data_IF_460438491020
#
_entry.id   IF_460438491020
#
_cell.length_a   1.000
_cell.length_b   1.000
_cell.length_c   1.000
_cell.angle_alpha   90.00
_cell.angle_beta   90.00
_cell.angle_gamma   90.00
#
_symmetry.space_group_name_H-M   'P 1'
#
loop_
_entity.id
_entity.type
_entity.pdbx_description
1 polymer ?
#
# COMPACT_ATOMS: atom_id res chain seq x y z
N UNK A 1 -23.68 4.78 1.43
CA UNK A 1 -23.78 5.99 1.98
C UNK A 1 -22.67 6.93 1.68
N UNK A 2 -23.17 8.45 1.58
CA UNK A 2 -22.35 9.26 -0.18
C UNK A 2 -20.91 9.40 0.69
N UNK A 3 -21.11 9.54 1.96
CA UNK A 3 -19.48 10.36 2.80
C UNK A 3 -18.44 9.33 2.65
N UNK A 4 -18.58 8.22 2.25
CA UNK A 4 -17.71 6.96 1.82
C UNK A 4 -17.13 6.24 0.79
N UNK A 5 -17.85 7.58 -0.23
CA UNK A 5 -17.63 6.98 -2.16
C UNK A 5 -16.30 7.04 -2.19
N UNK A 6 -15.50 8.20 -1.79
CA UNK A 6 -14.53 8.05 -1.96
C UNK A 6 -13.43 7.12 -1.52
N UNK A 7 -13.25 7.09 0.07
CA UNK A 7 -13.25 6.08 0.66
C UNK A 7 -13.00 4.71 0.12
N UNK A 8 -14.47 3.78 -0.23
CA UNK A 8 -14.68 2.95 -0.95
C UNK A 8 -13.77 2.49 -1.97
N UNK A 9 -14.07 3.78 -2.66
CA UNK A 9 -12.93 3.49 -4.56
C UNK A 9 -11.43 3.42 -4.11
N UNK A 10 -10.73 3.78 -3.13
CA UNK A 10 -9.40 4.10 -3.02
C UNK A 10 -8.77 2.94 -1.80
N UNK A 11 -9.46 2.31 -1.06
CA UNK A 11 -8.97 1.75 0.51
C UNK A 11 -8.42 0.66 -0.38
N UNK A 12 -8.78 -0.32 -1.01
CA UNK A 12 -8.10 -1.50 -1.87
C UNK A 12 -6.93 -1.79 -2.31
N UNK A 13 -5.40 -1.70 -2.37
CA UNK A 13 -4.51 -1.84 -2.70
C UNK A 13 -4.30 -3.51 -3.18
N UNK A 14 -4.22 -2.92 -5.27
CA UNK A 14 -3.82 -4.61 -5.43
C UNK A 14 -2.76 -4.91 -5.05
N UNK A 15 -2.22 -6.34 -4.96
CA UNK A 15 -0.92 -6.91 -4.62
C UNK A 15 0.23 -6.50 -5.65
N UNK A 16 0.15 -6.48 -6.70
CA UNK A 16 1.28 -5.43 -7.43
C UNK A 16 1.70 -4.71 -7.13
N UNK A 17 1.04 -3.70 -6.50
CA UNK A 17 1.13 -2.08 -5.64
C UNK A 17 1.80 -2.54 -4.15
N UNK A 18 1.78 -3.61 -3.45
CA UNK A 18 2.26 -4.01 -2.38
C UNK A 18 3.65 -5.05 -2.49
N UNK A 19 4.62 -4.23 -1.01
CA UNK A 19 5.68 -4.73 -1.19
C UNK A 19 5.64 -5.86 0.28
N UNK A 20 6.34 -6.43 0.64
CA UNK A 20 6.70 -6.76 2.19
C UNK A 20 7.94 -6.38 2.60
N UNK A 21 8.31 -5.90 3.98
CA UNK A 21 9.45 -5.13 3.55
C UNK A 21 10.36 -6.31 4.85
N UNK A 22 11.16 -7.00 4.24
CA UNK A 22 12.05 -8.38 4.54
C UNK A 22 13.13 -7.81 5.70
N UNK A 23 13.27 -6.44 6.10
CA UNK A 23 14.32 -6.28 7.22
C UNK A 23 13.98 -5.21 7.31
N UNK A 24 14.95 -5.20 8.43
CA UNK A 24 14.83 -3.41 9.10
C UNK A 24 14.06 -3.12 10.82
N UNK A 25 13.75 -2.11 11.10
CA UNK A 25 12.48 -2.00 11.77
C UNK A 25 11.42 -2.46 11.53
N UNK A 26 11.10 -2.33 10.20
CA UNK A 26 9.89 -2.30 9.79
C UNK A 26 9.32 -3.20 9.36
N UNK A 27 10.41 -4.31 9.23
CA UNK A 27 10.10 -6.06 9.31
C UNK A 27 8.85 -6.85 9.09
N UNK A 28 8.34 -6.95 8.35
CA UNK A 28 6.85 -7.73 7.79
C UNK A 28 6.04 -6.73 7.98
N UNK A 29 5.90 -5.32 8.05
CA UNK A 29 4.65 -4.50 7.67
C UNK A 29 4.91 -4.19 6.17
N UNK A 30 3.94 -4.10 5.09
CA UNK A 30 3.27 -3.82 3.87
C UNK A 30 3.83 -2.76 3.46
N UNK A 31 4.76 -2.23 2.77
CA UNK A 31 4.61 -0.56 1.89
C UNK A 31 4.31 -1.18 0.72
N UNK A 32 3.26 -0.35 0.15
CA UNK A 32 2.56 0.31 -0.59
C UNK A 32 3.63 1.49 -1.90
N UNK A 33 3.45 0.70 -3.17
CA UNK A 33 4.23 1.47 -4.21
C UNK A 33 3.80 3.32 -4.46
N UNK A 34 4.49 4.11 -4.22
CA UNK A 34 4.26 5.43 -4.22
C UNK A 34 3.36 5.57 -5.46
N UNK A 35 3.95 5.51 -6.85
CA UNK A 35 3.36 5.62 -7.74
C UNK A 35 1.66 5.02 -7.96
N UNK A 36 1.72 3.91 -7.01
CA UNK A 36 0.19 3.59 -7.08
C UNK A 36 -0.69 4.37 -6.42
N UNK A 37 -0.42 5.21 -6.03
CA UNK A 37 -1.13 6.43 -4.89
C UNK A 37 -1.58 7.58 -6.12
N UNK A 38 -0.48 7.87 -6.76
CA UNK A 38 -0.41 9.30 -7.59
C UNK A 38 -1.71 8.22 -8.83
N UNK A 39 -1.77 7.07 -9.37
CA UNK A 39 -2.26 6.40 -10.19
C UNK A 39 -3.85 6.77 -9.57
N UNK A 40 -3.81 6.18 -8.50
CA UNK A 40 -5.25 5.75 -7.78
C UNK A 40 -5.85 7.70 -8.09
N UNK A 41 -5.24 8.45 -7.53
CA UNK A 41 -5.55 9.96 -7.68
C UNK A 41 -5.92 10.57 -8.67
N UNK A 42 -5.31 10.11 -9.88
CA UNK A 42 -5.50 10.79 -11.40
C UNK A 42 -6.60 9.89 -11.60
N UNK A 43 -7.10 8.55 -11.28
CA UNK A 43 -8.22 7.43 -11.55
C UNK A 43 -9.54 8.35 -11.10
N UNK A 44 -9.28 8.66 -9.58
CA UNK A 44 -10.27 8.87 -8.83
C UNK A 44 -10.69 10.34 -9.35
N UNK A 45 -10.10 11.37 -9.68
CA UNK A 45 -10.07 12.94 -9.43
C UNK A 45 -9.54 13.47 -10.64
N UNK A 46 -8.89 13.02 -11.93
CA UNK A 46 -8.08 13.29 -13.20
C UNK A 46 -6.79 13.74 -12.96
N UNK A 47 -6.32 13.92 -13.70
CA UNK A 47 -5.12 14.80 -13.92
C UNK A 47 -4.39 15.14 -12.82
N UNK A 48 -3.34 15.39 -12.44
CA UNK A 48 -2.34 15.90 -11.41
C UNK A 48 -2.23 17.43 -12.16
N UNK A 49 -2.69 18.27 -11.50
CA UNK A 49 -3.13 19.65 -11.70
C UNK A 49 -4.47 20.26 -12.47
N UNK A 50 -5.04 19.47 -12.76
CA UNK A 50 -6.28 19.22 -13.00
C UNK A 50 -7.87 18.55 -12.57
N UNK A 51 -7.32 17.34 -12.08
CA UNK A 51 -8.44 16.40 -11.03
C UNK A 51 -7.90 16.94 -9.42
N UNK A 52 -6.74 16.84 -9.57
CA UNK A 52 -5.70 17.38 -7.65
C UNK A 52 -4.56 17.77 -8.34
N UNK A 53 -3.98 18.29 -7.34
CA UNK A 53 -2.50 19.11 -7.08
C UNK A 53 -2.05 19.36 -5.48
N UNK A 54 -1.02 19.68 -4.81
CA UNK A 54 -0.62 19.58 -3.80
C UNK A 54 0.21 21.51 -4.26
N UNK A 55 0.58 21.77 -2.63
CA UNK A 55 1.25 22.81 -2.52
C UNK A 55 2.00 22.62 -1.64
N UNK A 56 3.39 23.15 -1.86
CA UNK A 56 4.59 22.89 -0.44
C UNK A 56 4.40 23.94 0.44
N UNK A 57 3.66 23.69 1.35
CA UNK A 57 3.66 24.51 2.50
C UNK A 57 4.66 25.10 3.55
N UNK A 58 5.93 23.99 3.66
CA UNK A 58 6.76 24.07 4.08
C UNK A 58 8.04 22.95 3.55
N UNK A 59 9.41 23.63 3.63
CA UNK A 59 10.65 22.79 3.42
C UNK A 59 11.38 23.06 4.23
N UNK A 60 11.62 21.97 5.03
CA UNK A 60 12.89 22.29 6.09
C UNK A 60 13.90 21.34 6.30
N UNK A 61 14.57 21.88 7.71
CA UNK A 61 15.79 20.99 8.19
C UNK A 61 16.50 20.99 9.20
N UNK A 62 15.81 19.92 10.13
CA UNK A 62 16.45 19.61 11.23
C UNK A 62 17.45 18.71 11.69
N UNK A 63 18.37 19.16 12.51
CA UNK A 63 19.29 18.83 13.00
C UNK A 63 19.38 18.39 14.25
N UNK A 64 19.29 16.41 14.25
CA UNK A 64 19.21 15.85 15.56
C UNK A 64 20.08 15.99 16.71
N UNK A 65 19.85 16.87 17.79
CA UNK A 65 20.69 16.73 18.86
C UNK A 65 21.32 15.41 19.30
N UNK A 66 22.88 15.10 18.98
CA UNK A 66 23.36 13.88 19.12
C UNK A 66 24.18 14.49 20.86
N UNK A 67 24.25 13.15 21.40
CA UNK A 67 25.66 13.49 22.58
C UNK A 67 26.87 13.39 21.76
N UNK A 68 26.84 12.57 20.59
CA UNK A 68 28.10 12.11 20.23
C UNK A 68 28.02 12.86 18.64
N UNK A 69 29.00 13.55 18.42
CA UNK A 69 29.54 13.99 16.88
C UNK A 69 29.46 12.65 16.27
N UNK A 70 28.84 12.19 14.92
CA UNK A 70 28.40 13.81 13.89
C UNK A 70 26.50 13.98 14.53
N UNK A 71 25.65 14.50 14.26
CA UNK A 71 24.77 15.41 14.09
C UNK A 71 23.85 14.28 12.76
N UNK A 72 23.30 13.88 12.97
CA UNK A 72 22.10 13.43 12.00
C UNK A 72 21.24 14.21 11.41
N UNK A 73 21.08 14.95 10.18
CA UNK A 73 20.07 15.89 9.40
C UNK A 73 19.02 15.08 9.00
N UNK A 74 17.37 15.58 9.62
CA UNK A 74 16.44 15.31 8.93
C UNK A 74 15.69 16.14 7.97
N UNK A 75 15.73 16.30 6.66
CA UNK A 75 14.58 17.08 5.43
C UNK A 75 13.64 16.20 5.94
N UNK A 76 12.11 17.94 6.11
CA UNK A 76 10.90 17.95 6.20
C UNK A 76 10.42 18.48 5.58
N UNK A 77 9.20 18.03 4.56
CA UNK A 77 8.02 18.47 3.48
C UNK A 77 6.90 18.15 4.49
N UNK A 78 6.25 19.85 4.11
CA UNK A 78 4.68 19.52 4.41
C UNK A 78 4.24 19.98 3.46
N UNK A 79 2.96 19.54 3.09
CA UNK A 79 2.14 19.73 1.79
C UNK A 79 0.56 20.31 2.69
N UNK A 80 0.03 20.79 1.63
CA UNK A 80 -1.67 20.99 1.29
C UNK A 80 -1.99 19.97 -0.22
N UNK A 81 -2.59 18.92 0.06
CA UNK A 81 -3.15 18.49 -0.97
C UNK A 81 -4.57 18.91 -1.23
N UNK A 82 -4.94 18.70 -2.80
CA UNK A 82 -5.98 19.32 -3.06
C UNK A 82 -6.53 17.95 -4.38
N UNK A 83 -8.03 18.12 -3.83
CA UNK A 83 -8.57 17.36 -5.86
C UNK A 83 -9.97 18.06 -5.70
N UNK A 84 -10.32 18.19 -6.82
CA UNK A 84 -11.83 18.35 -7.31
C UNK A 84 -12.71 17.83 -7.15
N UNK A 85 -13.98 18.61 -6.80
CA UNK A 85 -15.18 18.23 -6.09
C UNK A 85 -16.19 18.59 -7.57
N UNK A 86 -17.37 18.20 -7.15
CA UNK A 86 -18.88 18.68 -8.07
C UNK A 86 -18.91 20.24 -7.80
N UNK A 87 -18.84 20.33 -6.48
CA UNK A 87 -18.11 22.29 -5.64
C UNK A 87 -17.33 22.93 -6.37
N UNK A 88 -16.36 22.41 -6.64
CA UNK A 88 -14.80 23.12 -7.00
C UNK A 88 -13.69 22.61 -5.99
N UNK A 89 -12.70 23.06 -5.63
CA UNK A 89 -11.71 22.61 -5.08
C UNK A 89 -12.08 22.44 -3.80
N UNK A 90 -12.03 20.98 -3.28
CA UNK A 90 -11.42 20.87 -1.62
C UNK A 90 -11.32 21.45 -0.82
N UNK A 91 -10.52 20.93 0.31
CA UNK A 91 -10.48 22.17 1.53
C UNK A 91 -9.01 21.26 1.47
N UNK A 92 -7.70 22.49 2.49
CA UNK A 92 -6.83 21.05 2.14
C UNK A 92 -6.65 20.18 2.91
N UNK A 93 -5.95 18.75 2.23
CA UNK A 93 -5.62 17.66 3.14
C UNK A 93 -4.29 17.93 3.30
N UNK A 94 -3.61 17.83 4.48
CA UNK A 94 -2.55 18.58 4.78
C UNK A 94 -1.53 16.57 4.93
N UNK A 95 -0.49 16.97 4.62
CA UNK A 95 0.54 15.91 4.70
C UNK A 95 1.49 16.36 4.74
N UNK A 96 2.59 15.75 5.68
CA UNK A 96 4.11 15.51 6.11
C UNK A 96 5.00 14.61 5.54
N UNK A 97 6.26 14.73 5.41
CA UNK A 97 7.45 13.50 5.38
C UNK A 97 8.66 13.85 5.93
N UNK A 98 9.23 13.14 5.76
CA UNK A 98 10.47 13.02 6.41
C UNK A 98 11.24 12.33 5.91
N UNK A 99 12.71 12.83 5.54
CA UNK A 99 13.79 11.33 5.20
C UNK A 99 15.24 11.85 5.67
N UNK A 100 16.04 10.92 6.19
CA UNK A 100 17.25 11.39 6.33
C UNK A 100 18.21 11.85 5.66
N UNK A 101 18.99 13.58 5.87
CA UNK A 101 19.29 14.29 4.76
C UNK A 101 21.03 13.47 4.83
N UNK A 102 21.18 13.35 6.23
CA UNK A 102 22.59 13.32 6.57
C UNK A 102 23.01 12.07 7.64
N UNK A 103 23.17 11.08 7.63
CA UNK A 103 23.66 10.12 8.22
C UNK A 103 25.03 9.99 8.55
N UNK A 104 25.42 9.56 10.03
CA UNK A 104 27.01 8.64 10.36
C UNK A 104 26.93 7.15 9.86
N UNK A 105 27.54 7.13 9.02
CA UNK A 105 27.85 5.14 8.66
C UNK A 105 29.06 4.71 9.54
N UNK A 106 29.53 3.56 8.75
CA UNK A 106 30.68 2.83 9.42
C UNK A 106 31.84 3.56 8.66
N UNK A 107 31.54 4.27 7.39
CA UNK A 107 32.60 4.46 6.61
C UNK A 107 32.89 6.06 6.42
N UNK A 108 32.10 6.87 7.14
CA UNK A 108 31.72 8.35 7.55
C UNK A 108 30.60 8.75 7.15
N UNK A 109 30.38 10.31 7.02
CA UNK A 109 28.94 10.77 6.82
C UNK A 109 28.76 10.64 5.64
N UNK A 110 27.20 9.88 5.40
CA UNK A 110 26.74 10.07 4.37
C UNK A 110 26.08 11.16 4.01
N UNK A 111 25.79 11.94 2.56
CA UNK A 111 24.52 12.65 2.22
C UNK A 111 23.53 12.22 1.69
N UNK A 112 22.41 12.26 1.32
CA UNK A 112 21.40 12.09 1.01
C UNK A 112 20.83 13.02 0.03
N UNK A 113 21.29 13.44 -1.24
CA UNK A 113 20.79 13.95 -2.26
C UNK A 113 19.64 14.05 -2.21
N UNK A 114 18.31 12.78 -2.58
CA UNK A 114 17.17 12.55 -2.44
C UNK A 114 16.21 12.74 -1.46
N UNK A 115 17.07 13.17 -0.77
CA UNK A 115 15.83 13.26 1.12
C UNK A 115 15.03 13.88 0.49
N UNK A 116 14.90 15.12 0.06
CA UNK A 116 13.78 16.12 -0.15
C UNK A 116 12.78 15.63 -1.22
N UNK A 117 13.07 14.78 -2.12
CA UNK A 117 12.02 13.97 -3.21
C UNK A 117 11.28 12.85 -2.22
N UNK A 118 12.26 11.89 -1.40
CA UNK A 118 11.61 11.38 -0.24
C UNK A 118 10.79 11.60 0.36
N UNK A 119 10.99 12.54 1.07
CA UNK A 119 10.18 13.47 2.21
C UNK A 119 9.08 13.80 1.20
N UNK A 120 9.27 14.63 0.06
CA UNK A 120 7.85 14.71 -0.90
C UNK A 120 7.23 13.90 -0.83
N UNK A 121 7.53 12.81 -1.12
CA UNK A 121 6.55 11.34 -1.35
C UNK A 121 6.12 10.73 -0.15
N UNK A 122 6.63 11.00 0.51
CA UNK A 122 6.29 10.46 1.82
C UNK A 122 4.86 11.44 2.62
N UNK A 123 4.92 13.11 2.39
CA UNK A 123 4.11 14.33 2.45
C UNK A 123 2.61 13.44 1.74
N UNK A 124 3.04 13.16 0.46
CA UNK A 124 1.45 12.68 -0.83
C UNK A 124 1.68 11.59 -0.09
N UNK A 125 1.90 10.93 0.25
CA UNK A 125 1.35 9.40 1.30
C UNK A 125 0.75 9.94 2.42
N UNK A 126 1.11 10.47 2.91
CA UNK A 126 0.12 10.89 4.33
C UNK A 126 -0.88 11.83 3.71
N UNK A 127 -0.54 12.20 3.42
CA UNK A 127 -1.88 13.25 2.33
C UNK A 127 -3.13 12.30 2.16
N UNK A 128 -2.58 10.93 1.13
CA UNK A 128 -3.49 10.15 0.56
C UNK A 128 -4.09 9.62 1.59
N UNK A 129 -3.54 8.92 2.80
CA UNK A 129 -3.92 8.23 3.68
C UNK A 129 -5.36 8.92 4.36
N UNK A 130 -5.25 10.08 4.54
CA UNK A 130 -6.43 11.17 4.89
C UNK A 130 -7.77 10.83 3.99
N UNK A 131 -7.61 10.64 3.11
CA UNK A 131 -8.56 10.16 1.61
C UNK A 131 -8.77 8.89 1.97
N UNK A 132 -7.95 7.92 2.93
CA UNK A 132 -8.42 6.38 2.86
C UNK A 132 -7.99 5.90 1.72
N UNK A 133 -7.12 6.39 1.22
CA UNK A 133 -6.07 5.56 -0.02
C UNK A 133 -5.18 4.37 1.00
N UNK A 134 -5.24 3.24 0.10
CA UNK A 134 -4.77 1.75 0.81
C UNK A 134 -4.86 1.91 2.14
N UNK A 135 -6.70 2.29 2.59
CA UNK A 135 -6.92 1.98 3.94
C UNK A 135 -6.89 0.84 4.65
N UNK A 136 -6.85 -0.30 3.81
CA UNK A 136 -7.22 -2.12 3.82
C UNK A 136 -5.62 -2.40 4.50
N UNK A 137 -4.97 -2.02 3.95
CA UNK A 137 -3.23 -2.48 4.11
C UNK A 137 -2.99 -1.96 5.52
N UNK A 138 -3.55 -0.42 6.10
CA UNK A 138 -3.10 -0.16 6.95
C UNK A 138 -3.93 -0.47 8.43
N UNK A 139 -5.51 -1.26 7.97
CA UNK A 139 -5.67 -1.58 9.07
C UNK A 139 -6.05 -3.24 9.43
N UNK A 140 -5.41 -3.69 8.32
CA UNK A 140 -4.90 -5.14 8.20
C UNK A 140 -3.80 -5.67 9.05
N UNK A 141 -2.29 -4.55 8.58
CA UNK A 141 -1.15 -4.61 9.22
C UNK A 141 -0.90 -4.30 10.55
N UNK A 142 -1.76 -3.62 10.97
CA UNK A 142 -1.38 -3.26 12.56
C UNK A 142 -1.96 -3.57 13.81
N UNK A 143 -2.01 -4.94 13.47
CA UNK A 143 -2.99 -5.85 14.55
C UNK A 143 -1.95 -5.65 15.83
N UNK A 144 -1.01 -5.21 16.38
CA UNK A 144 0.20 -5.01 17.19
C UNK A 144 -0.27 -3.83 18.04
N UNK A 145 -0.61 -2.75 17.78
CA UNK A 145 -0.80 -1.15 18.03
C UNK A 145 -2.17 -0.95 18.73
N UNK A 146 -3.69 -0.90 18.42
CA UNK A 146 -4.45 -1.32 18.44
C UNK A 146 -5.30 -2.02 18.97
N UNK A 147 -4.86 -3.21 18.72
CA UNK A 147 -5.24 -4.70 19.29
C UNK A 147 -4.76 -4.77 20.55
N UNK A 148 -5.36 -4.19 21.39
CA UNK A 148 -4.74 -5.00 22.64
C UNK A 148 -5.53 -6.25 23.06
N UNK A 149 -4.88 -7.22 22.99
CA UNK A 149 -4.85 -8.50 23.37
C UNK A 149 -5.51 -8.57 24.30
N UNK A 150 -5.13 -7.94 25.29
CA UNK A 150 -5.06 -8.47 26.99
C UNK A 150 -6.95 -8.19 27.21
N UNK A 151 -7.55 -6.85 25.94
CA UNK A 151 -8.60 -6.17 26.49
C UNK A 151 -10.05 -6.65 25.53
N UNK A 152 -9.11 -7.97 25.03
CA UNK A 152 -10.53 -8.81 23.58
C UNK A 152 -11.10 -9.82 24.47
N UNK A 153 -12.55 -9.59 24.36
CA UNK A 153 -13.25 -10.79 24.11
C UNK A 153 -12.90 -12.09 24.01
N UNK A 154 -13.50 -13.39 24.39
CA UNK A 154 -12.69 -14.99 23.60
C UNK A 154 -13.41 -14.75 22.53
N UNK A 155 -14.45 -14.33 22.43
CA UNK A 155 -15.17 -14.25 21.01
C UNK A 155 -14.54 -13.34 19.95
N UNK A 156 -13.86 -12.47 20.41
CA UNK A 156 -13.23 -11.61 19.61
C UNK A 156 -11.23 -12.09 19.00
N UNK A 157 -11.05 -12.81 20.16
CA UNK A 157 -9.81 -13.38 19.83
C UNK A 157 -10.34 -14.54 18.76
N UNK A 158 -11.59 -15.46 19.18
CA UNK A 158 -11.56 -16.53 18.22
C UNK A 158 -11.96 -16.06 16.93
N UNK A 159 -12.65 -14.91 16.24
CA UNK A 159 -12.81 -14.48 15.16
C UNK A 159 -11.21 -14.07 14.63
N UNK A 160 -10.80 -12.96 14.90
CA UNK A 160 -9.19 -12.79 14.83
C UNK A 160 -8.70 -14.08 14.24
N UNK A 161 -8.81 -15.31 15.13
CA UNK A 161 -7.87 -16.52 14.49
C UNK A 161 -8.41 -17.07 13.63
N UNK A 162 -9.74 -17.06 13.45
CA UNK A 162 -9.89 -17.16 12.12
C UNK A 162 -9.90 -16.84 10.75
N UNK A 163 -10.20 -15.59 11.21
CA UNK A 163 -9.55 -14.12 9.60
C UNK A 163 -8.06 -14.53 9.51
N UNK A 164 -7.41 -14.25 10.90
CA UNK A 164 -6.03 -14.76 10.42
C UNK A 164 -5.91 -15.94 9.77
N UNK A 165 -6.76 -17.13 10.19
CA UNK A 165 -6.10 -18.79 9.60
C UNK A 165 -7.15 -18.32 8.22
N UNK A 166 -7.75 -17.93 7.95
CA UNK A 166 -8.57 -17.61 6.44
C UNK A 166 -7.14 -16.81 5.66
N UNK A 167 -6.86 -16.02 6.17
CA UNK A 167 -5.71 -14.94 4.90
C UNK A 167 -4.91 -15.84 4.93
N UNK A 168 -3.84 -16.61 6.11
CA UNK A 168 -2.83 -17.57 5.27
C UNK A 168 -3.52 -18.55 4.68
N UNK A 169 -4.70 -19.11 4.90
CA UNK A 169 -4.98 -20.13 3.77
C UNK A 169 -5.35 -19.67 2.53
N UNK A 170 -5.66 -18.64 2.05
CA UNK A 170 -5.57 -17.88 0.93
C UNK A 170 -4.29 -17.63 0.10
N UNK A 171 -3.21 -16.98 1.34
CA UNK A 171 -1.97 -17.23 0.87
C UNK A 171 -1.22 -18.59 -0.08
N UNK A 172 -2.05 -19.81 0.30
CA UNK A 172 -1.40 -21.18 0.09
C UNK A 172 -1.35 -21.52 -1.52
N UNK A 173 -0.60 -22.36 -1.96
CA UNK A 173 -0.59 -22.71 -2.97
C UNK A 173 -2.33 -23.59 -3.60
N UNK A 174 -2.71 -23.77 -4.71
CA UNK A 174 -4.06 -24.29 -4.96
C UNK A 174 -3.40 -25.64 -4.94
N UNK A 175 -4.49 -26.54 -4.70
CA UNK A 175 -4.54 -27.95 -4.81
C UNK A 175 -4.29 -28.50 -5.97
N UNK A 176 -4.20 -29.43 -6.25
CA UNK A 176 -3.85 -30.87 -7.47
C UNK A 176 -5.28 -30.29 -8.41
N UNK A 177 -6.22 -30.71 -7.35
CA UNK A 177 -7.64 -31.07 -7.84
C UNK A 177 -7.98 -29.07 -8.29
N UNK A 178 -7.96 -28.16 -7.50
CA UNK A 178 -8.24 -26.57 -8.40
C UNK A 178 -7.34 -26.61 -9.22
N UNK A 179 -6.06 -26.92 -9.37
CA UNK A 179 -5.33 -27.11 -10.65
C UNK A 179 -5.69 -27.89 -11.96
N UNK A 180 -6.45 -28.87 -11.72
CA UNK A 180 -6.78 -29.74 -12.56
C UNK A 180 -8.26 -28.76 -13.25
N UNK A 181 -9.38 -28.32 -12.15
CA UNK A 181 -10.54 -27.78 -12.01
C UNK A 181 -10.42 -26.21 -13.24
N UNK A 182 -8.93 -25.34 -12.51
CA UNK A 182 -8.84 -24.46 -13.38
C UNK A 182 -7.88 -24.84 -15.03
N UNK A 183 -7.67 -26.19 -15.19
CA UNK A 183 -7.00 -26.04 -16.09
C UNK A 183 -8.44 -26.16 -17.44
N UNK A 184 -9.01 -27.40 -16.74
CA UNK A 184 -9.85 -27.76 -17.47
C UNK A 184 -11.21 -26.02 -17.83
N UNK A 185 -11.32 -25.71 -17.17
CA UNK A 185 -11.84 -23.97 -17.03
C UNK A 185 -11.32 -22.87 -18.23
N UNK A 186 -10.39 -23.04 -17.85
CA UNK A 186 -9.33 -22.15 -18.96
C UNK A 186 -9.30 -22.54 -20.13
N UNK A 187 -9.44 -23.79 -20.65
CA UNK A 187 -9.58 -24.38 -22.06
C UNK A 187 -11.31 -24.33 -22.14
N UNK A 188 -12.18 -24.39 -22.05
CA UNK A 188 -13.51 -24.05 -21.44
C UNK A 188 -14.16 -22.67 -22.39
N UNK A 189 -13.19 -21.85 -21.58
CA UNK A 189 -13.57 -20.78 -21.82
C UNK A 189 -12.21 -19.74 -23.06
N UNK A 190 -11.58 -20.35 -23.33
CA UNK A 190 -10.63 -20.50 -24.51
C UNK A 190 -9.61 -19.18 -23.93
N UNK A 191 -9.46 -19.20 -22.93
CA UNK A 191 -8.33 -18.67 -22.50
C UNK A 191 -7.27 -19.06 -22.59
N UNK A 192 -6.41 -18.23 -22.55
CA UNK A 192 -4.61 -18.73 -22.42
C UNK A 192 -3.68 -18.52 -21.31
N UNK A 193 -3.54 -20.36 -20.59
CA UNK A 193 -2.88 -20.45 -19.24
C UNK A 193 -1.16 -19.62 -19.34
N UNK A 194 -0.60 -19.31 -20.68
CA UNK A 194 0.77 -18.46 -20.06
C UNK A 194 0.28 -17.34 -20.12
N UNK A 195 -0.43 -16.90 -20.48
CA UNK A 195 -1.37 -15.62 -20.36
C UNK A 195 -1.45 -15.33 -18.87
N UNK A 196 -2.42 -16.00 -18.33
CA UNK A 196 -2.30 -16.49 -16.82
C UNK A 196 -0.85 -16.32 -16.31
N UNK A 197 -0.38 -17.17 -16.44
CA UNK A 197 1.08 -17.60 -15.38
C UNK A 197 1.95 -16.19 -15.84
N UNK A 198 2.03 -15.56 -17.00
CA UNK A 198 2.83 -14.27 -17.14
C UNK A 198 2.41 -12.61 -16.39
N UNK A 199 0.97 -12.98 -16.36
CA UNK A 199 0.10 -12.24 -15.19
C UNK A 199 0.64 -12.00 -13.90
N UNK A 200 0.72 -13.64 -13.50
CA UNK A 200 0.60 -13.52 -11.58
C UNK A 200 2.21 -13.86 -11.78
N UNK A 201 3.16 -13.99 -12.55
CA UNK A 201 4.83 -14.02 -12.57
C UNK A 201 5.00 -15.65 -11.77
N UNK A 202 4.34 -16.93 -12.37
CA UNK A 202 4.46 -18.11 -11.81
C UNK A 202 4.71 -18.94 -13.19
N UNK A 203 5.29 -19.93 -13.09
CA UNK A 203 5.86 -20.93 -13.79
C UNK A 203 4.60 -22.02 -14.25
N UNK A 204 4.15 -21.94 -13.73
CA UNK A 204 2.54 -22.79 -14.10
C UNK A 204 1.66 -22.34 -13.12
N UNK A 205 0.36 -22.85 -13.67
CA UNK A 205 -1.27 -22.61 -12.98
C UNK A 205 -0.97 -23.05 -11.48
N UNK A 206 -0.21 -24.31 -11.49
CA UNK A 206 -0.52 -25.03 -9.87
C UNK A 206 0.24 -24.03 -9.53
N UNK A 207 0.91 -23.18 -9.34
CA UNK A 207 2.11 -21.92 -8.52
C UNK A 207 1.21 -21.05 -8.40
N UNK A 208 -0.34 -20.43 -8.42
CA UNK A 208 -0.72 -19.88 -8.26
C UNK A 208 -1.13 -20.13 -6.88
N UNK A 209 -1.82 -19.18 -5.17
CA UNK A 209 -2.21 -18.78 -4.63
C UNK A 209 -3.62 -19.44 -4.84
N UNK A 210 -5.02 -19.43 -3.33
CA UNK A 210 -6.01 -19.46 -3.47
C UNK A 210 -6.60 -18.44 -3.64
N UNK A 211 -5.89 -17.24 -3.49
CA UNK A 211 -6.31 -16.09 -3.30
C UNK A 211 -6.15 -15.34 -5.15
N UNK A 212 -5.26 -15.79 -5.89
CA UNK A 212 -5.11 -15.71 -6.87
C UNK A 212 -5.99 -16.80 -8.19
N UNK A 213 -6.06 -17.65 -7.61
CA UNK A 213 -7.16 -18.53 -8.36
C UNK A 213 -8.38 -18.35 -8.36
N UNK A 214 -9.18 -17.61 -7.13
CA UNK A 214 -10.20 -16.92 -7.06
C UNK A 214 -10.35 -15.70 -8.06
N UNK A 215 -9.34 -14.73 -8.25
CA UNK A 215 -9.45 -13.87 -9.27
C UNK A 215 -9.36 -14.54 -10.72
N UNK A 216 -8.51 -15.18 -11.06
CA UNK A 216 -8.68 -15.87 -12.30
C UNK A 216 -9.74 -16.08 -12.81
N UNK A 217 -10.54 -17.24 -11.89
CA UNK A 217 -12.17 -17.69 -12.02
C UNK A 217 -13.18 -16.66 -12.49
N UNK A 218 -13.08 -15.46 -11.75
CA UNK A 218 -14.24 -14.21 -11.31
C UNK A 218 -13.44 -13.70 -12.98
N UNK A 219 -12.33 -13.52 -13.55
CA UNK A 219 -12.34 -12.71 -14.51
C UNK A 219 -12.58 -13.99 -15.71
N UNK A 220 -12.40 -15.19 -15.54
CA UNK A 220 -12.90 -15.63 -16.86
C UNK A 220 -14.48 -15.64 -16.80
N UNK A 221 -15.08 -16.02 -15.54
CA UNK A 221 -16.88 -15.64 -15.38
C UNK A 221 -17.29 -14.55 -15.95
N UNK A 222 -16.38 -13.11 -16.43
CA UNK A 222 -17.25 -12.03 -16.32
C UNK A 222 -17.19 -11.80 -17.91
N UNK A 223 -16.40 -13.01 -19.13
CA UNK A 223 -15.92 -13.34 -20.39
C UNK A 223 -17.28 -13.76 -20.87
#
# INVERSE_FOLDING_TARGET
MENLKIYEKVRAVPETAKKRIGAGRLKGMTDINPMWRIKVLTETFGPCGEGWYYEVTDKATYNLPSDAEPCEVVATVCINLYYKTDEGWSRPVFGTGGSKLMTQEKNGTYVNDEAFKMALTDAISVACKALGVGADVYWNSDNTKYIDQKKMTDEEKALLKEEQKAAKEMEKQISAKETKDLKAFIETKGADAKVICDFYKVADVSALTKAQYGQVVRRLMSK
#
